data_IF_569989583253
#
_entry.id   IF_569989583253
#
_cell.length_a   1.000
_cell.length_b   1.000
_cell.length_c   1.000
_cell.angle_alpha   90.00
_cell.angle_beta   90.00
_cell.angle_gamma   90.00
#
_symmetry.space_group_name_H-M   'P 1'
#
loop_
_entity.id
_entity.type
_entity.pdbx_description
1 polymer ?
#
# COMPACT_ATOMS: atom_id res chain seq x y z
N UNK A 1 -19.33 4.19 -18.10
CA UNK A 1 -19.29 3.70 -16.58
C UNK A 1 -18.51 1.91 -16.69
N UNK A 2 -17.48 2.15 -16.34
CA UNK A 2 -16.92 1.11 -16.47
C UNK A 2 -17.04 0.28 -14.61
N UNK A 3 -18.08 -0.68 -14.76
CA UNK A 3 -17.87 -1.48 -13.61
C UNK A 3 -16.49 -2.09 -13.45
N UNK A 4 -16.16 -1.72 -11.84
CA UNK A 4 -15.17 -2.31 -11.36
C UNK A 4 -15.19 -3.86 -11.06
N UNK A 5 -14.49 -4.26 -11.98
CA UNK A 5 -14.68 -5.64 -11.94
C UNK A 5 -13.90 -6.38 -10.66
N UNK A 6 -14.54 -6.13 -10.18
CA UNK A 6 -14.26 -7.16 -8.16
C UNK A 6 -13.08 -6.75 -8.13
N UNK A 7 -12.55 -5.88 -7.43
CA UNK A 7 -11.20 -6.12 -6.69
C UNK A 7 -11.11 -6.65 -5.34
N UNK A 8 -12.13 -7.82 -4.90
CA UNK A 8 -12.13 -8.42 -4.15
C UNK A 8 -10.81 -9.08 -3.25
N UNK A 9 -10.35 -9.84 -4.24
CA UNK A 9 -8.54 -10.75 -4.24
C UNK A 9 -7.70 -10.23 -4.03
N UNK A 10 -7.34 -10.33 -3.02
CA UNK A 10 -5.91 -10.11 -2.43
C UNK A 10 -4.88 -10.24 -3.74
N UNK A 11 -4.80 -11.12 -4.94
CA UNK A 11 -3.94 -11.20 -6.01
C UNK A 11 -4.47 -9.92 -7.00
N UNK A 12 -5.91 -9.73 -6.81
CA UNK A 12 -5.82 -8.23 -7.77
C UNK A 12 -5.46 -7.09 -7.24
N UNK A 13 -5.79 -7.02 -5.84
CA UNK A 13 -4.85 -5.85 -4.94
C UNK A 13 -3.18 -5.57 -5.67
N UNK A 14 -2.70 -6.92 -5.18
CA UNK A 14 -1.57 -6.61 -5.59
C UNK A 14 -1.08 -6.13 -6.89
N UNK A 15 -2.00 -6.91 -7.78
CA UNK A 15 -1.75 -6.82 -9.59
C UNK A 15 -1.79 -5.05 -9.66
N UNK A 16 -2.97 -4.62 -9.38
CA UNK A 16 -2.97 -2.93 -9.35
C UNK A 16 -1.93 -2.47 -9.00
N UNK A 17 -1.30 -2.63 -7.38
CA UNK A 17 -0.34 -2.06 -6.94
C UNK A 17 0.64 -1.96 -7.47
N UNK A 18 0.83 -3.55 -8.14
CA UNK A 18 2.36 -3.38 -9.06
C UNK A 18 2.35 -2.53 -10.07
N UNK A 19 1.39 -2.02 -11.15
CA UNK A 19 0.96 -1.26 -12.05
C UNK A 19 1.01 -0.28 -11.63
N UNK A 20 0.46 0.35 -10.65
CA UNK A 20 0.61 1.70 -10.04
C UNK A 20 2.00 2.02 -9.43
N UNK A 21 2.81 1.13 -9.08
CA UNK A 21 4.58 0.81 -8.80
C UNK A 21 5.38 1.42 -10.02
N UNK A 22 4.55 0.54 -11.53
CA UNK A 22 5.60 0.67 -12.53
C UNK A 22 5.18 1.63 -13.06
N UNK A 23 4.31 2.51 -13.13
CA UNK A 23 3.83 3.81 -13.34
C UNK A 23 4.39 4.99 -12.64
N UNK A 24 4.73 4.55 -12.06
CA UNK A 24 5.28 5.90 -10.45
C UNK A 24 4.01 6.66 -9.99
N UNK A 25 2.78 5.88 -9.68
CA UNK A 25 1.58 6.77 -9.54
C UNK A 25 1.66 6.19 -8.28
N UNK A 26 2.30 6.85 -7.35
CA UNK A 26 2.78 6.88 -6.24
C UNK A 26 1.51 6.96 -4.98
N UNK A 27 0.88 8.07 -5.48
CA UNK A 27 -0.58 8.01 -4.98
C UNK A 27 -1.58 7.22 -5.00
N UNK A 28 -1.91 6.36 -6.58
CA UNK A 28 -2.44 4.84 -6.23
C UNK A 28 -2.12 4.35 -5.66
N UNK A 29 -0.18 3.59 -5.03
CA UNK A 29 0.15 3.22 -4.75
C UNK A 29 -0.36 3.00 -3.11
N UNK A 30 -0.24 4.25 -2.71
CA UNK A 30 -0.46 4.73 -1.17
C UNK A 30 -2.06 4.33 -1.13
N UNK A 31 -3.29 4.44 -1.82
CA UNK A 31 -4.59 4.24 -2.08
C UNK A 31 -4.23 2.70 -1.58
N UNK A 32 -3.57 1.73 -2.91
CA UNK A 32 -3.80 0.05 -2.85
C UNK A 32 -3.58 -0.35 -1.41
N UNK A 33 -2.05 0.56 -1.25
CA UNK A 33 -1.86 -0.67 -0.26
C UNK A 33 -2.35 -0.09 1.06
N UNK A 34 -2.72 1.15 1.44
CA UNK A 34 -3.80 1.46 2.84
C UNK A 34 -4.93 -0.17 2.63
N UNK A 35 -5.51 -0.13 1.71
CA UNK A 35 -6.93 -1.14 1.59
C UNK A 35 -6.70 -2.59 1.75
N UNK A 36 -5.33 -2.77 0.93
CA UNK A 36 -4.96 -4.15 1.74
C UNK A 36 -4.14 -3.98 2.58
N UNK A 37 -3.57 -3.41 3.56
CA UNK A 37 -2.99 -3.52 4.80
C UNK A 37 -4.51 -3.11 5.85
N UNK A 38 -5.65 -1.95 5.81
CA UNK A 38 -6.82 -2.37 6.23
C UNK A 38 -7.10 -3.88 6.36
N UNK A 39 -7.26 -4.71 5.29
CA UNK A 39 -8.53 -5.47 4.83
C UNK A 39 -7.19 -7.07 5.51
N UNK A 40 -6.47 -6.86 5.15
CA UNK A 40 -4.83 -8.11 5.26
C UNK A 40 -3.87 -7.43 6.39
N UNK A 41 -4.32 -7.37 7.30
CA UNK A 41 -2.94 -6.55 8.47
C UNK A 41 -1.79 -7.26 8.62
N UNK A 42 -1.14 -8.62 7.82
CA UNK A 42 -0.14 -9.26 8.27
C UNK A 42 0.36 -9.33 6.63
N UNK A 43 -0.16 -8.51 6.00
CA UNK A 43 0.31 -8.79 4.03
C UNK A 43 2.22 -7.48 4.57
N UNK A 44 3.09 -7.69 4.71
CA UNK A 44 3.91 -7.39 5.17
C UNK A 44 4.42 -6.43 3.88
N UNK A 45 4.31 -6.71 2.52
CA UNK A 45 4.51 -6.28 1.00
C UNK A 45 3.35 -4.71 0.85
N UNK A 46 2.52 -5.07 1.83
CA UNK A 46 1.65 -3.73 1.44
C UNK A 46 2.11 -2.74 2.63
N UNK A 47 2.63 -3.10 3.50
CA UNK A 47 3.31 -2.44 4.47
C UNK A 47 4.13 -1.72 4.05
N UNK A 48 5.39 -2.23 3.48
CA UNK A 48 6.59 -2.14 2.40
C UNK A 48 6.12 -0.78 1.36
N UNK A 49 5.29 -1.29 0.71
CA UNK A 49 4.65 -0.22 -0.44
C UNK A 49 4.19 1.17 -0.16
N UNK A 50 3.24 0.70 1.13
CA UNK A 50 2.90 1.87 1.92
C UNK A 50 3.69 2.88 2.34
N UNK A 51 4.49 2.47 2.79
CA UNK A 51 6.00 3.22 3.27
C UNK A 51 6.60 4.04 2.43
N UNK A 52 7.27 2.88 0.87
CA UNK A 52 7.70 3.97 0.05
C UNK A 52 6.99 4.71 -0.54
N UNK A 53 5.42 4.32 -0.73
CA UNK A 53 4.86 5.47 -1.50
C UNK A 53 4.68 6.78 -0.69
N UNK A 54 4.93 7.02 0.65
CA UNK A 54 4.96 8.16 1.56
C UNK A 54 6.33 8.74 1.40
N UNK A 55 7.16 7.75 1.11
CA UNK A 55 8.63 8.69 1.15
C UNK A 55 8.82 9.11 -0.16
N UNK A 56 8.17 8.61 -1.41
CA UNK A 56 8.07 8.99 -3.01
C UNK A 56 7.34 10.23 -2.79
N UNK A 57 6.11 10.26 -2.53
CA UNK A 57 4.93 11.69 -1.83
C UNK A 57 6.01 12.61 -0.99
N UNK A 58 6.85 12.33 -0.12
CA UNK A 58 7.34 13.22 0.48
C UNK A 58 6.92 13.54 1.82
N UNK A 59 5.83 12.26 2.11
CA UNK A 59 4.94 12.56 2.98
C UNK A 59 5.66 11.95 4.76
N UNK A 60 6.98 12.84 4.67
CA UNK A 60 7.61 12.13 6.05
C UNK A 60 6.71 11.71 7.39
N UNK A 61 6.15 12.55 7.89
CA UNK A 61 5.91 12.76 8.96
C UNK A 61 4.60 11.84 8.94
N UNK A 62 3.87 11.38 8.10
CA UNK A 62 3.37 9.86 7.71
C UNK A 62 3.63 8.76 7.91
N UNK A 63 4.94 8.95 7.03
CA UNK A 63 5.32 7.51 7.32
C UNK A 63 6.43 7.57 8.70
N UNK A 64 6.83 8.27 9.37
CA UNK A 64 7.21 8.01 10.65
C UNK A 64 6.32 7.80 11.51
N UNK A 65 4.92 8.83 11.28
CA UNK A 65 3.73 8.33 12.37
C UNK A 65 3.31 6.69 11.90
N UNK A 66 3.25 5.81 10.72
CA UNK A 66 2.82 4.64 10.41
C UNK A 66 3.87 4.11 11.09
N UNK A 67 5.37 3.89 11.23
CA UNK A 67 6.37 3.19 11.67
C UNK A 67 6.13 2.81 13.19
N UNK A 68 5.52 4.11 13.64
CA UNK A 68 5.53 3.83 15.19
C UNK A 68 4.08 3.41 15.70
N UNK A 69 2.96 2.94 14.63
CA UNK A 69 2.33 2.39 15.04
C UNK A 69 1.99 0.49 14.90
N UNK A 70 3.23 0.57 13.68
CA UNK A 70 3.18 -0.96 13.07
C UNK A 70 4.00 -1.69 14.16
N UNK A 71 3.80 -3.11 14.70
CA UNK A 71 4.42 -3.83 15.55
C UNK A 71 5.62 -4.40 14.76
N UNK A 72 6.58 -4.52 15.43
CA UNK A 72 7.86 -4.48 15.27
C UNK A 72 8.42 -6.49 14.23
N UNK A 73 7.13 -6.64 14.53
CA UNK A 73 7.31 -8.45 14.05
C UNK A 73 7.28 -7.97 11.95
N UNK A 74 6.31 -6.80 11.47
CA UNK A 74 6.10 -6.67 10.32
C UNK A 74 7.84 -5.93 9.87
N UNK A 75 8.36 -5.96 10.43
CA UNK A 75 9.87 -5.31 10.02
C UNK A 75 11.06 -6.02 9.19
N UNK A 76 10.93 -7.61 9.88
CA UNK A 76 11.85 -8.34 9.36
C UNK A 76 11.78 -8.73 8.18
#
# INVERSE_FOLDING_TARGET
MTSRSQPDSLFSLFTELHDANVSGDYASVLKIANEIVSSYPHEILAFKAKLFALIKLGRFDEASKFMNEVPVDHIE
#
